data_IF_433045326297
#
_entry.id   IF_433045326297
#
_cell.length_a   1.000
_cell.length_b   1.000
_cell.length_c   1.000
_cell.angle_alpha   90.00
_cell.angle_beta   90.00
_cell.angle_gamma   90.00
#
_symmetry.space_group_name_H-M   'P 1'
#
loop_
_entity.id
_entity.type
_entity.pdbx_description
1 polymer ?
#
# COMPACT_ATOMS: atom_id res chain seq x y z
N UNK A 1 15.36 -1.95 9.23
CA UNK A 1 14.23 -2.66 8.67
C UNK A 1 13.15 -2.03 8.35
N UNK A 2 12.49 -2.65 7.23
CA UNK A 2 11.25 -1.86 7.39
C UNK A 2 10.01 -2.04 8.31
N UNK A 3 9.49 -1.28 9.15
CA UNK A 3 8.06 -1.32 10.27
C UNK A 3 7.01 -1.47 9.26
N UNK A 4 6.37 -2.38 9.42
CA UNK A 4 5.24 -3.21 8.75
C UNK A 4 3.65 -3.02 9.64
N UNK A 5 2.72 -1.62 9.15
CA UNK A 5 1.78 -1.68 10.42
C UNK A 5 0.75 -2.62 9.62
N UNK A 6 0.84 -2.95 8.16
CA UNK A 6 0.07 -3.54 7.37
C UNK A 6 0.77 -4.79 6.88
N UNK A 7 0.40 -6.08 7.05
CA UNK A 7 1.03 -7.22 6.78
C UNK A 7 1.02 -7.24 5.06
N UNK A 8 1.80 -8.62 4.66
CA UNK A 8 1.26 -8.45 3.36
C UNK A 8 0.03 -9.17 2.53
N UNK A 9 -0.60 -9.80 3.56
CA UNK A 9 -1.83 -10.43 3.13
C UNK A 9 -3.08 -9.25 3.23
N UNK A 10 -3.08 -8.12 4.38
CA UNK A 10 -3.48 -7.32 4.81
C UNK A 10 -3.72 -6.53 3.55
N UNK A 11 -2.50 -5.97 2.84
CA UNK A 11 -2.58 -5.07 1.89
C UNK A 11 -3.06 -5.63 0.22
N UNK A 12 -2.66 -7.22 0.02
CA UNK A 12 -3.83 -7.78 -0.73
C UNK A 12 -5.32 -7.99 -0.10
N UNK A 13 -5.95 -7.71 1.06
CA UNK A 13 -6.93 -8.05 0.76
C UNK A 13 -7.62 -6.59 0.73
N UNK A 14 -6.96 -5.35 1.13
CA UNK A 14 -7.20 -3.99 0.57
C UNK A 14 -7.12 -3.91 -0.81
N UNK A 15 -6.40 -4.46 -1.54
CA UNK A 15 -6.43 -4.65 -2.99
C UNK A 15 -7.60 -4.91 -3.59
N UNK A 16 -7.93 -6.19 -3.21
CA UNK A 16 -8.81 -7.10 -3.86
C UNK A 16 -10.32 -6.28 -3.46
N UNK A 17 -10.24 -5.44 -2.30
CA UNK A 17 -11.78 -4.63 -1.75
C UNK A 17 -11.91 -3.49 -2.73
N UNK A 18 -10.22 -3.01 -3.36
CA UNK A 18 -10.70 -1.78 -4.04
C UNK A 18 -11.01 -1.98 -5.39
N UNK A 19 -10.35 -3.30 -5.95
CA UNK A 19 -10.86 -3.99 -6.83
C UNK A 19 -12.18 -4.50 -7.38
N UNK A 20 -12.87 -4.82 -6.51
CA UNK A 20 -14.28 -5.27 -6.41
C UNK A 20 -15.50 -4.09 -6.50
N UNK A 21 -14.86 -2.77 -5.20
CA UNK A 21 -15.97 -1.62 -5.23
C UNK A 21 -15.49 -0.34 -6.17
N UNK A 22 -14.45 -0.23 -6.79
CA UNK A 22 -13.72 0.69 -7.80
C UNK A 22 -13.49 1.67 -6.84
N UNK A 23 -12.95 1.89 -5.83
CA UNK A 23 -12.50 3.04 -4.80
C UNK A 23 -10.62 2.38 -5.09
N UNK A 24 -10.42 3.35 -5.65
CA UNK A 24 -8.69 3.02 -6.30
C UNK A 24 -8.11 3.31 -4.97
N UNK A 25 -7.86 4.49 -4.30
CA UNK A 25 -7.46 5.22 -3.45
C UNK A 25 -6.84 4.37 -2.03
N UNK A 26 -7.34 3.62 -1.51
CA UNK A 26 -6.78 2.67 -0.37
C UNK A 26 -5.74 1.58 -0.79
N UNK A 27 -6.19 0.58 -2.09
CA UNK A 27 -5.82 0.11 -3.16
C UNK A 27 -4.25 0.18 -4.01
N UNK A 28 -4.29 1.27 -4.41
CA UNK A 28 -3.21 2.29 -5.10
C UNK A 28 -2.01 2.82 -3.81
N UNK A 29 -2.54 3.01 -2.94
CA UNK A 29 -1.54 2.90 -1.32
C UNK A 29 -0.77 2.13 -1.18
N UNK A 30 -1.44 0.54 -1.26
CA UNK A 30 -1.73 -0.79 -1.04
C UNK A 30 -0.55 -1.55 -1.87
N UNK A 31 -0.63 -1.16 -3.18
CA UNK A 31 0.27 -1.28 -4.26
C UNK A 31 1.76 -0.52 -4.11
N UNK A 32 1.58 0.70 -3.77
CA UNK A 32 2.91 1.41 -3.41
C UNK A 32 3.80 0.49 -2.07
N UNK A 33 3.04 0.10 -1.32
CA UNK A 33 3.48 -0.12 -0.39
C UNK A 33 4.11 -1.71 -0.68
N UNK A 34 3.60 -2.34 -1.32
CA UNK A 34 4.59 -3.70 -2.09
C UNK A 34 5.46 -3.33 -2.46
N UNK A 35 5.67 -2.38 -3.57
CA UNK A 35 6.29 -2.12 -5.10
C UNK A 35 8.02 -1.78 -3.50
N UNK A 36 7.35 -1.20 -2.78
CA UNK A 36 8.37 -0.45 -2.18
C UNK A 36 9.03 -1.53 -1.34
N UNK A 37 8.35 -2.50 -0.42
CA UNK A 37 8.69 -4.06 0.20
C UNK A 37 9.63 -4.41 -0.82
N UNK A 38 9.33 -4.57 -2.09
CA UNK A 38 10.13 -5.16 -3.19
C UNK A 38 11.36 -4.69 -3.56
N UNK A 39 11.05 -3.36 -3.43
CA UNK A 39 12.71 -2.37 -3.87
C UNK A 39 13.27 -2.76 -2.81
N UNK A 40 12.94 -2.97 -1.17
CA UNK A 40 13.80 -2.92 -0.69
C UNK A 40 14.37 -3.88 -0.42
N UNK A 41 14.00 -5.28 -0.76
CA UNK A 41 14.45 -6.42 -0.94
C UNK A 41 15.34 -6.66 -2.22
N UNK A 42 15.38 -5.93 -3.25
CA UNK A 42 16.27 -5.99 -4.09
C UNK A 42 17.21 -5.63 -4.03
N UNK A 43 17.57 -4.51 -3.14
CA UNK A 43 18.06 -3.70 -3.11
C UNK A 43 19.38 -4.59 -2.15
N UNK A 44 18.61 -4.96 -0.74
CA UNK A 44 19.43 -5.86 -0.23
C UNK A 44 19.60 -7.01 -0.85
N UNK A 45 19.15 -7.86 -1.46
CA UNK A 45 20.19 -9.00 -1.98
C UNK A 45 21.18 -8.50 -2.93
N UNK A 46 20.95 -7.32 -4.05
CA UNK A 46 21.93 -6.81 -4.95
C UNK A 46 23.28 -6.57 -4.33
N UNK A 47 23.23 -6.04 -2.76
CA UNK A 47 24.43 -5.72 -2.48
C UNK A 47 25.52 -6.19 -1.89
N UNK A 48 25.03 -7.81 -2.44
CA UNK A 48 26.37 -8.76 -2.08
C UNK A 48 27.47 -9.21 -3.21
N UNK A 49 26.47 -9.04 -4.55
CA UNK A 49 27.12 -9.38 -5.86
C UNK A 49 28.39 -8.18 -6.23
N UNK A 50 30.06 -9.09 -6.29
CA UNK A 50 31.24 -8.52 -6.29
C UNK A 50 31.09 -7.93 -7.72
N UNK A 51 30.62 -6.51 -7.47
CA UNK A 51 30.35 -5.56 -9.01
C UNK A 51 29.88 -4.39 -8.42
N UNK A 52 28.71 -4.45 -7.89
CA UNK A 52 27.96 -3.56 -7.38
C UNK A 52 28.42 -2.50 -6.66
N UNK A 53 28.30 -1.04 -6.77
CA UNK A 53 28.58 -0.10 -6.11
C UNK A 53 27.46 -0.39 -4.67
N UNK A 54 27.95 -0.23 -3.83
CA UNK A 54 27.19 -0.82 -2.02
C UNK A 54 26.47 1.11 -2.31
N UNK A 55 27.40 2.33 -2.46
CA UNK A 55 26.76 2.96 -1.92
C UNK A 55 25.42 3.51 -2.56
N UNK A 56 25.31 2.89 -3.86
CA UNK A 56 24.20 3.07 -4.47
C UNK A 56 23.22 2.56 -4.06
N UNK A 57 23.26 1.19 -3.66
CA UNK A 57 21.93 0.06 -2.93
C UNK A 57 21.20 1.02 -1.61
N UNK A 58 22.31 1.17 -1.06
CA UNK A 58 22.69 1.66 0.15
C UNK A 58 21.38 3.09 -0.02
N UNK A 59 21.82 3.80 -0.33
CA UNK A 59 21.29 4.95 -0.61
C UNK A 59 19.98 4.77 -1.19
N UNK A 60 19.50 3.73 -2.04
CA UNK A 60 17.82 3.39 -2.38
C UNK A 60 17.40 2.69 -1.13
N UNK A 61 17.91 1.98 -0.65
CA UNK A 61 17.67 1.37 0.68
C UNK A 61 17.13 2.44 1.46
N UNK A 62 17.76 3.21 2.11
CA UNK A 62 17.35 4.06 3.05
C UNK A 62 16.19 5.30 2.75
N UNK A 63 16.27 5.54 1.60
CA UNK A 63 14.93 6.21 0.70
C UNK A 63 13.57 5.71 0.56
N UNK A 64 14.33 4.15 0.18
CA UNK A 64 13.25 3.47 0.45
C UNK A 64 12.13 3.07 1.68
N UNK A 65 13.00 2.97 2.35
CA UNK A 65 12.66 2.60 3.86
C UNK A 65 12.34 4.38 4.52
N UNK A 66 12.55 5.25 4.29
CA UNK A 66 11.51 6.39 4.66
C UNK A 66 10.65 6.61 3.73
N UNK A 67 10.30 6.41 2.68
CA UNK A 67 8.82 6.44 1.53
C UNK A 67 8.04 5.31 2.60
N UNK A 68 8.48 3.77 2.60
CA UNK A 68 7.66 2.59 3.09
C UNK A 68 7.13 3.60 4.26
N UNK A 69 7.89 3.89 5.41
CA UNK A 69 6.90 4.77 6.10
C UNK A 69 6.49 5.62 6.12
N UNK A 70 6.14 6.89 5.40
CA UNK A 70 5.29 7.66 5.09
C UNK A 70 3.87 6.78 4.73
N UNK A 71 4.09 6.12 3.71
CA UNK A 71 2.79 5.21 2.89
C UNK A 71 2.45 4.60 4.01
N UNK A 72 3.08 3.87 5.16
CA UNK A 72 2.20 3.55 5.85
C UNK A 72 1.28 4.26 6.76
N UNK A 73 2.00 5.26 7.43
CA UNK A 73 0.99 6.17 7.83
C UNK A 73 0.10 6.99 6.70
N UNK A 74 0.13 6.79 5.31
CA UNK A 74 -0.97 7.20 4.76
C UNK A 74 -1.92 6.12 4.85
N UNK A 75 -1.51 4.93 4.22
CA UNK A 75 -2.93 3.67 5.09
C UNK A 75 -3.39 3.84 6.36
N UNK A 76 -2.82 4.48 7.17
CA UNK A 76 -3.27 4.54 8.01
C UNK A 76 -4.13 5.85 8.39
N UNK A 77 -4.11 6.72 7.80
CA UNK A 77 -4.76 8.07 7.73
C UNK A 77 -5.86 7.67 7.02
N UNK A 78 -5.89 7.56 5.79
CA UNK A 78 -7.11 7.41 4.75
C UNK A 78 -8.15 6.21 5.16
N UNK A 79 -7.95 5.44 5.71
CA UNK A 79 -8.85 3.87 5.94
C UNK A 79 -9.24 4.63 6.92
N UNK A 80 -9.37 5.78 8.08
CA UNK A 80 -9.98 6.51 9.33
C UNK A 80 -10.82 7.09 8.64
N UNK A 81 -10.39 8.17 7.14
CA UNK A 81 -10.93 9.10 6.44
C UNK A 81 -12.08 8.49 6.02
N UNK A 82 -12.32 7.33 5.38
CA UNK A 82 -13.09 6.38 4.67
C UNK A 82 -13.78 5.78 5.59
N UNK A 83 -13.51 5.58 6.94
CA UNK A 83 -13.90 4.81 7.58
C UNK A 83 -13.98 3.30 7.74
N UNK A 84 -12.84 2.58 7.17
CA UNK A 84 -12.65 1.42 7.20
C UNK A 84 -12.78 0.51 8.31
N UNK A 85 -13.23 -0.87 8.35
CA UNK A 85 -13.04 -0.90 9.97
C UNK A 85 -11.49 -1.90 9.76
N UNK A 86 -10.70 -1.81 11.02
CA UNK A 86 -9.27 -1.77 11.11
C UNK A 86 -9.00 -3.25 11.22
N UNK A 87 -9.81 -3.97 11.60
CA UNK A 87 -10.05 -5.26 12.23
C UNK A 87 -9.99 -6.41 10.81
N UNK A 88 -11.46 -6.30 9.97
CA UNK A 88 -12.00 -6.47 8.87
C UNK A 88 -11.15 -6.68 7.67
N UNK A 89 -10.76 -5.24 7.70
CA UNK A 89 -10.42 -4.42 6.36
C UNK A 89 -11.29 -4.38 5.16
N UNK A 90 -12.53 -4.57 5.40
CA UNK A 90 -13.50 -4.09 4.64
C UNK A 90 -14.20 -2.60 4.43
N UNK A 91 -14.66 -2.46 3.46
CA UNK A 91 -15.05 -1.49 2.96
C UNK A 91 -16.17 -0.84 3.67
N UNK A 92 -16.19 0.44 4.20
CA UNK A 92 -18.05 0.52 4.97
C UNK A 92 -19.14 0.54 3.58
N UNK A 93 -20.19 0.05 4.27
CA UNK A 93 -21.25 0.35 3.62
C UNK A 93 -21.70 1.35 2.81
N UNK A 94 -21.77 2.71 3.50
CA UNK A 94 -21.86 3.91 3.34
C UNK A 94 -20.93 4.36 2.18
N UNK A 95 -19.40 3.96 1.47
CA UNK A 95 -19.11 4.07 0.43
C UNK A 95 -19.14 3.34 -0.81
N UNK A 96 -20.10 1.60 -0.32
CA UNK A 96 -20.90 1.45 -1.33
C UNK A 96 -21.57 1.92 -1.43
N UNK A 97 -22.62 2.27 -0.68
CA UNK A 97 -23.67 3.06 -1.63
C UNK A 97 -23.55 4.46 -2.14
N UNK A 98 -23.11 5.04 -2.02
CA UNK A 98 -22.63 6.57 -2.24
C UNK A 98 -21.81 6.22 -4.05
N UNK A 99 -21.49 4.93 -4.28
CA UNK A 99 -20.90 4.44 -5.48
C UNK A 99 -22.22 3.66 -5.92
N UNK A 100 -22.73 2.79 -5.58
CA UNK A 100 -23.98 2.81 -6.28
C UNK A 100 -25.21 3.94 -7.27
N UNK A 101 -25.18 4.84 -6.02
CA UNK A 101 -25.54 5.90 -6.34
C UNK A 101 -25.15 7.14 -7.66
N UNK A 102 -23.49 6.63 -7.81
CA UNK A 102 -23.24 7.28 -9.15
C UNK A 102 -23.21 6.59 -10.59
N UNK A 103 -23.00 4.87 -10.16
CA UNK A 103 -23.09 4.26 -11.44
C UNK A 103 -24.41 4.45 -12.03
N UNK A 104 -25.59 4.19 -11.10
CA UNK A 104 -26.83 4.29 -11.70
C UNK A 104 -26.87 6.19 -11.80
N UNK A 105 -26.45 7.32 -12.01
CA UNK A 105 -26.74 8.14 -12.62
C UNK A 105 -25.80 8.63 -14.17
N UNK A 106 -25.04 7.70 -13.96
CA UNK A 106 -24.06 7.58 -15.11
C UNK A 106 -24.55 6.80 -16.65
N UNK A 107 -26.24 5.74 -16.01
CA UNK A 107 -26.68 5.40 -17.01
C UNK A 107 -28.31 6.14 -17.33
#
# INVERSE_FOLDING_TARGET
MLQKQFTDQELSQIIEEGAIYMCACPAQVAVQLRSLRELHRYQNTCEVDPGNDLRVHQAIAEATLRAHAVMEECMVQILDIEGWDRTTLKMPEGLRRRRDELIARDD
#
